data_IF_459683846146
#
_entry.id   IF_459683846146
#
_cell.length_a   1.000
_cell.length_b   1.000
_cell.length_c   1.000
_cell.angle_alpha   90.00
_cell.angle_beta   90.00
_cell.angle_gamma   90.00
#
_symmetry.space_group_name_H-M   'P 1'
#
loop_
_entity.id
_entity.type
_entity.pdbx_description
1 polymer ?
#
# COMPACT_ATOMS: atom_id res chain seq x y z
N UNK A 1 16.07 14.09 -9.03
CA UNK A 1 16.32 13.51 -8.27
C UNK A 1 17.20 14.54 -6.94
N UNK A 2 18.36 15.46 -7.08
CA UNK A 2 18.43 16.41 -5.97
C UNK A 2 17.44 17.22 -5.01
N UNK A 3 16.45 17.51 -5.07
CA UNK A 3 15.38 18.20 -5.04
C UNK A 3 14.65 17.01 -3.42
N UNK A 4 14.88 15.47 -4.05
CA UNK A 4 14.31 14.71 -3.28
C UNK A 4 15.38 14.55 -1.94
N UNK A 5 16.57 14.35 -2.71
CA UNK A 5 17.49 14.13 -1.39
C UNK A 5 18.15 15.12 -0.58
N UNK A 6 17.58 16.12 -0.98
CA UNK A 6 17.42 17.31 -0.02
C UNK A 6 16.30 17.45 0.80
N UNK A 7 15.13 16.96 0.72
CA UNK A 7 14.37 16.56 1.54
C UNK A 7 14.77 15.19 2.50
N UNK A 8 15.11 14.22 2.34
CA UNK A 8 15.54 13.04 2.86
C UNK A 8 16.52 13.37 3.40
N UNK A 9 17.52 14.07 3.65
CA UNK A 9 18.50 14.21 4.23
C UNK A 9 19.46 13.48 4.54
N UNK A 10 19.89 12.85 5.66
CA UNK A 10 20.69 11.15 6.07
C UNK A 10 20.26 10.11 5.26
N UNK A 11 18.89 10.18 4.95
CA UNK A 11 18.23 8.94 4.58
C UNK A 11 18.68 8.94 3.01
N UNK A 12 19.06 9.71 1.75
CA UNK A 12 19.78 9.85 0.94
C UNK A 12 20.72 8.94 0.57
N UNK A 13 21.61 8.69 1.62
CA UNK A 13 22.43 7.85 1.12
C UNK A 13 22.33 6.64 1.29
N UNK A 14 21.09 6.46 1.52
CA UNK A 14 20.91 4.48 1.28
C UNK A 14 19.65 4.09 0.33
N UNK A 15 19.63 5.39 -0.80
CA UNK A 15 19.17 4.86 -1.85
C UNK A 15 19.38 3.90 -2.69
N UNK A 16 18.47 2.97 -3.68
CA UNK A 16 16.72 3.27 -3.34
C UNK A 16 16.09 3.15 -2.13
N UNK A 17 16.54 2.11 -0.77
CA UNK A 17 16.34 0.52 -0.55
C UNK A 17 15.09 1.92 0.46
N UNK A 18 16.10 3.64 1.28
CA UNK A 18 15.45 3.78 2.26
C UNK A 18 14.02 4.98 1.64
N UNK A 19 13.89 4.89 0.33
CA UNK A 19 12.85 5.45 -0.41
C UNK A 19 11.38 4.85 -0.22
N UNK A 20 11.63 3.52 0.22
CA UNK A 20 10.57 2.74 0.77
C UNK A 20 9.58 3.42 2.22
N UNK A 21 10.54 4.56 2.89
CA UNK A 21 9.61 5.20 4.19
C UNK A 21 9.46 6.27 3.34
N UNK A 22 9.90 7.05 2.46
CA UNK A 22 9.32 7.67 1.64
C UNK A 22 8.83 7.88 0.28
N UNK A 23 7.47 7.30 0.03
CA UNK A 23 7.28 7.25 -1.22
C UNK A 23 5.82 8.91 -1.26
N UNK A 24 5.91 8.81 -2.45
CA UNK A 24 4.94 10.28 -2.88
C UNK A 24 3.46 9.39 -3.18
N UNK A 25 2.29 10.66 -2.23
CA UNK A 25 0.97 10.72 -2.72
C UNK A 25 0.91 11.51 -3.97
N UNK A 26 0.55 10.89 -5.04
CA UNK A 26 0.16 11.29 -6.35
C UNK A 26 -1.23 11.62 -6.58
N UNK A 27 -1.34 12.83 -7.03
CA UNK A 27 -2.76 13.31 -7.30
C UNK A 27 -2.86 13.98 -8.89
N UNK A 28 -3.70 13.34 -9.81
CA UNK A 28 -3.65 14.00 -11.28
C UNK A 28 -4.12 14.92 -11.52
N UNK A 29 -5.00 15.05 -10.44
CA UNK A 29 -6.33 16.27 -10.63
C UNK A 29 -6.63 16.84 -9.19
N UNK A 30 -7.24 18.13 -9.02
CA UNK A 30 -7.47 18.46 -7.94
C UNK A 30 -8.89 17.28 -7.17
N UNK A 31 -9.50 16.75 -7.78
CA UNK A 31 -10.60 15.77 -7.34
C UNK A 31 -10.46 14.97 -7.36
N UNK A 32 -9.45 14.09 -7.83
CA UNK A 32 -8.90 12.68 -8.22
C UNK A 32 -8.09 12.21 -6.56
N UNK A 33 -8.38 11.14 -6.47
CA UNK A 33 -8.26 10.38 -5.38
C UNK A 33 -7.11 10.34 -5.37
N UNK A 34 -5.88 10.32 -4.43
CA UNK A 34 -4.35 10.29 -4.20
C UNK A 34 -4.03 9.16 -4.33
N UNK A 35 -3.26 8.61 -5.12
CA UNK A 35 -2.53 7.12 -5.06
C UNK A 35 -1.06 7.45 -4.72
N UNK A 36 -0.13 6.25 -4.09
CA UNK A 36 0.78 6.41 -3.37
C UNK A 36 1.82 5.38 -4.89
N UNK A 37 2.87 6.62 -4.66
CA UNK A 37 3.92 5.67 -5.70
C UNK A 37 5.43 5.81 -4.95
N UNK A 38 5.86 4.69 -5.15
CA UNK A 38 7.27 4.47 -3.98
C UNK A 38 8.34 4.13 -5.56
N UNK A 39 9.55 4.38 -4.43
CA UNK A 39 10.71 4.55 -5.63
C UNK A 39 11.19 3.22 -6.01
N UNK A 40 11.46 3.09 -6.67
CA UNK A 40 12.33 1.76 -7.24
C UNK A 40 13.99 1.81 -7.49
N UNK A 41 14.12 2.75 -8.09
CA UNK A 41 15.40 2.57 -8.79
C UNK A 41 15.68 4.83 -8.35
N UNK A 42 17.35 4.77 -8.33
CA UNK A 42 17.39 6.24 -8.95
C UNK A 42 19.04 6.25 -9.86
N UNK A 43 18.60 7.30 -10.45
CA UNK A 43 19.71 7.36 -11.59
C UNK A 43 20.71 8.43 -11.24
N UNK A 44 22.10 8.59 -10.67
CA UNK A 44 22.98 9.72 -10.49
C UNK A 44 23.33 10.97 -11.63
N UNK A 45 23.72 9.68 -12.23
CA UNK A 45 24.49 10.20 -13.81
C UNK A 45 23.24 11.02 -14.44
N UNK A 46 21.63 10.37 -14.62
CA UNK A 46 20.61 11.50 -15.29
C UNK A 46 20.09 12.32 -14.23
N UNK A 47 20.21 12.21 -13.24
CA UNK A 47 19.66 12.81 -12.06
C UNK A 47 17.99 12.65 -11.95
N UNK A 48 17.96 11.01 -12.23
CA UNK A 48 16.59 10.74 -12.48
C UNK A 48 15.94 9.61 -11.22
N UNK A 49 14.42 9.47 -11.37
CA UNK A 49 14.20 8.33 -10.05
C UNK A 49 12.61 8.08 -10.83
N UNK A 50 12.92 6.46 -10.70
CA UNK A 50 11.98 5.48 -11.57
C UNK A 50 11.10 5.06 -10.37
N UNK A 51 9.59 4.80 -10.69
CA UNK A 51 8.53 5.00 -9.64
C UNK A 51 7.78 3.39 -10.25
N UNK A 52 7.23 3.01 -9.24
CA UNK A 52 6.22 1.42 -8.89
C UNK A 52 4.92 2.28 -10.07
N UNK A 53 5.30 2.59 -10.90
CA UNK A 53 3.56 2.92 -11.98
C UNK A 53 3.97 4.67 -12.42
N UNK A 54 3.23 5.14 -13.17
CA UNK A 54 3.50 6.38 -13.76
C UNK A 54 3.01 7.32 -12.96
N UNK A 55 4.06 8.72 -13.09
CA UNK A 55 3.76 9.77 -12.47
C UNK A 55 3.78 10.47 -13.77
N UNK A 56 2.11 10.75 -14.22
CA UNK A 56 2.27 11.96 -15.39
C UNK A 56 2.37 13.39 -15.05
N UNK A 57 3.25 13.95 -16.59
CA UNK A 57 3.59 15.48 -16.17
C UNK A 57 2.59 16.53 -15.76
N UNK A 58 2.45 17.10 -14.54
CA UNK A 58 1.53 18.52 -14.38
C UNK A 58 0.87 17.52 -13.30
N UNK A 59 0.88 16.35 -12.42
CA UNK A 59 0.65 15.91 -11.72
C UNK A 59 0.82 16.49 -10.26
N UNK A 60 0.15 16.83 -8.87
CA UNK A 60 0.65 17.32 -7.90
C UNK A 60 1.25 16.13 -6.89
N UNK A 61 2.64 16.17 -6.56
CA UNK A 61 3.01 15.34 -6.07
C UNK A 61 3.28 15.77 -4.20
N UNK A 62 3.35 14.76 -3.11
CA UNK A 62 3.49 15.06 -1.98
C UNK A 62 4.86 14.19 -1.09
N UNK A 63 5.59 14.62 -0.84
CA UNK A 63 6.55 13.50 0.04
C UNK A 63 5.81 13.06 1.17
N UNK A 64 5.48 12.01 1.17
CA UNK A 64 5.16 11.38 2.60
C UNK A 64 6.01 11.13 3.31
N UNK A 65 5.92 10.27 4.92
CA UNK A 65 6.71 9.82 5.55
C UNK A 65 5.96 8.37 6.51
N UNK A 66 6.61 6.76 5.83
CA UNK A 66 6.01 5.72 6.49
C UNK A 66 5.42 6.03 8.22
N UNK A 67 4.25 5.80 8.52
CA UNK A 67 4.05 5.32 9.48
C UNK A 67 3.51 4.12 9.90
N UNK A 68 3.86 3.23 10.84
CA UNK A 68 3.45 1.96 11.03
C UNK A 68 2.84 1.12 11.63
N UNK A 69 1.90 2.42 12.35
CA UNK A 69 0.17 2.32 12.65
C UNK A 69 -0.22 2.12 11.40
N UNK A 70 -0.14 3.93 11.27
CA UNK A 70 -1.03 3.90 10.10
C UNK A 70 -1.06 2.43 9.23
N UNK A 71 0.06 2.18 8.68
CA UNK A 71 -0.09 0.99 7.68
C UNK A 71 -1.02 -0.23 8.06
N UNK A 72 -0.72 -0.66 9.52
CA UNK A 72 -1.40 -1.53 10.08
C UNK A 72 -2.89 -1.14 10.40
N UNK A 73 -3.34 -0.17 10.69
CA UNK A 73 -4.69 0.62 10.42
C UNK A 73 -5.20 0.63 8.88
N UNK A 74 -4.25 0.91 8.19
CA UNK A 74 -4.78 0.25 6.33
C UNK A 74 -5.27 -1.06 5.78
N UNK A 75 -4.56 -1.94 6.80
CA UNK A 75 -4.91 -3.70 7.02
C UNK A 75 -6.30 -3.50 7.47
N UNK A 76 -6.29 -3.07 8.74
CA UNK A 76 -7.78 -2.94 9.12
C UNK A 76 -8.98 -2.58 8.65
N UNK A 77 -8.72 -1.55 8.15
CA UNK A 77 -9.79 -0.94 7.26
C UNK A 77 -10.49 -1.41 6.02
N UNK A 78 -9.03 -2.08 5.44
CA UNK A 78 -9.48 -3.07 4.28
C UNK A 78 -10.77 -5.05 4.98
N UNK A 79 -9.77 -5.01 6.14
CA UNK A 79 -10.94 -6.19 6.22
C UNK A 79 -12.25 -5.82 6.79
N UNK A 80 -12.42 -4.16 7.40
CA UNK A 80 -13.81 -4.23 7.60
C UNK A 80 -14.69 -3.26 6.57
N UNK A 81 -13.77 -3.20 5.56
CA UNK A 81 -14.48 -2.66 4.03
C UNK A 81 -14.97 -4.36 3.17
N UNK A 82 -14.19 -5.34 4.01
CA UNK A 82 -14.95 -6.48 3.03
C UNK A 82 -15.82 -7.04 4.41
N UNK A 83 -15.99 -7.17 5.46
CA UNK A 83 -16.84 -7.63 6.48
C UNK A 83 -18.36 -6.43 6.01
N UNK A 84 -18.37 -5.00 5.90
CA UNK A 84 -19.51 -4.48 5.31
C UNK A 84 -19.66 -4.77 3.98
N UNK A 85 -18.79 -5.51 3.24
CA UNK A 85 -19.36 -5.83 1.56
C UNK A 85 -20.38 -7.25 1.57
N UNK A 86 -19.64 -8.18 2.29
CA UNK A 86 -19.97 -9.76 2.80
C UNK A 86 -21.22 -9.53 3.64
N UNK A 87 -21.99 -8.19 4.42
CA UNK A 87 -22.65 -8.52 5.11
C UNK A 87 -23.16 -9.35 6.17
N UNK A 88 -24.01 -9.95 6.16
CA UNK A 88 -24.44 -11.06 7.20
C UNK A 88 -24.01 -12.45 7.12
N UNK A 89 -23.06 -12.59 6.12
CA UNK A 89 -22.47 -13.93 6.32
C UNK A 89 -21.30 -13.99 7.20
N UNK A 90 -20.30 -14.62 7.36
CA UNK A 90 -18.81 -14.72 7.89
C UNK A 90 -18.35 -15.00 6.36
N UNK A 91 -17.12 -14.57 6.43
CA UNK A 91 -15.99 -15.15 5.76
C UNK A 91 -15.60 -16.58 5.90
N UNK A 92 -15.41 -17.25 4.68
CA UNK A 92 -14.92 -18.74 5.13
C UNK A 92 -13.68 -18.85 5.09
N UNK A 93 -13.09 -18.03 3.62
CA UNK A 93 -11.86 -18.03 3.27
C UNK A 93 -11.39 -16.37 3.22
N UNK A 94 -10.58 -15.57 3.52
CA UNK A 94 -9.67 -14.60 2.81
C UNK A 94 -8.47 -14.75 2.13
N UNK A 95 -8.38 -14.30 1.24
CA UNK A 95 -7.00 -14.19 0.57
C UNK A 95 -6.44 -12.58 0.72
N UNK A 96 -5.57 -12.49 1.36
CA UNK A 96 -4.54 -11.15 1.99
C UNK A 96 -3.42 -11.32 1.28
N UNK A 97 -3.29 -9.75 0.25
CA UNK A 97 -2.61 -9.46 -0.62
C UNK A 97 -1.62 -8.32 -0.27
N UNK A 98 -0.58 -8.69 0.72
CA UNK A 98 -0.02 -6.97 1.08
C UNK A 98 1.05 -7.05 0.34
N UNK A 99 1.26 -5.43 -0.35
CA UNK A 99 3.07 -5.33 -0.53
C UNK A 99 4.33 -5.34 -0.27
N UNK A 100 4.96 -6.00 -0.81
CA UNK A 100 6.59 -5.97 -0.45
C UNK A 100 6.65 -5.15 0.19
N UNK A 101 6.47 -3.64 -0.55
CA UNK A 101 6.98 -2.87 0.61
C UNK A 101 7.06 -2.53 1.89
N UNK A 102 5.19 -3.00 2.21
CA UNK A 102 4.92 -3.28 3.88
C UNK A 102 5.28 -3.95 4.61
N UNK A 103 6.38 -5.68 3.96
CA UNK A 103 6.81 -6.21 4.49
C UNK A 103 8.16 -5.81 4.74
N UNK A 104 8.99 -4.94 3.76
CA UNK A 104 10.16 -4.25 3.87
C UNK A 104 10.45 -3.28 5.21
N UNK A 105 8.91 -2.16 5.44
CA UNK A 105 9.00 -1.21 6.39
C UNK A 105 8.35 -2.18 7.57
N UNK A 106 7.54 -2.82 7.39
CA UNK A 106 7.42 -3.33 8.97
C UNK A 106 8.09 -4.23 9.96
N UNK A 107 8.54 -4.94 8.90
CA UNK A 107 9.79 -5.97 9.82
C UNK A 107 9.17 -6.97 10.07
N UNK A 108 9.55 -6.79 11.62
CA UNK A 108 9.03 -7.93 12.76
C UNK A 108 7.06 -7.41 12.85
N UNK A 109 6.71 -6.20 12.67
CA UNK A 109 5.07 -6.05 12.87
C UNK A 109 4.75 -6.26 11.78
N UNK A 110 4.81 -7.03 10.89
CA UNK A 110 4.13 -7.89 9.92
C UNK A 110 3.11 -9.24 10.50
N UNK A 111 3.44 -9.65 12.06
CA UNK A 111 1.98 -10.22 12.66
C UNK A 111 1.08 -9.23 13.32
N UNK A 112 1.17 -8.30 13.58
CA UNK A 112 0.67 -7.15 14.31
C UNK A 112 -0.23 -6.74 12.74
N UNK A 113 0.14 -6.96 11.38
CA UNK A 113 -0.75 -6.25 10.50
C UNK A 113 -1.70 -7.45 9.81
N UNK A 114 -1.11 -9.04 10.06
CA UNK A 114 -1.78 -10.22 10.05
C UNK A 114 -3.39 -10.16 11.11
N UNK A 115 -3.01 -9.99 11.98
CA UNK A 115 -3.33 -10.20 13.64
C UNK A 115 -4.04 -9.12 13.44
N UNK A 116 -4.78 -8.24 12.72
CA UNK A 116 -5.43 -7.13 13.08
C UNK A 116 -6.20 -7.41 12.13
N UNK A 117 -6.03 -7.90 10.80
CA UNK A 117 -7.12 -8.50 10.05
C UNK A 117 -8.16 -9.83 10.48
N UNK A 118 -7.26 -10.69 11.41
CA UNK A 118 -7.26 -12.03 12.04
C UNK A 118 -9.01 -10.96 13.18
N UNK A 119 -8.42 -9.67 13.66
CA UNK A 119 -9.55 -9.40 14.64
C UNK A 119 -10.63 -8.93 14.09
N UNK A 120 -10.71 -8.55 12.79
CA UNK A 120 -11.81 -7.53 12.21
C UNK A 120 -12.60 -8.64 11.42
N UNK A 121 -11.81 -10.04 11.07
CA UNK A 121 -12.55 -11.14 10.15
C UNK A 121 -13.19 -11.96 11.08
N UNK A 122 -12.91 -12.41 12.21
CA UNK A 122 -13.08 -12.98 13.43
C UNK A 122 -12.50 -14.66 13.50
N UNK A 123 -12.59 -15.50 13.92
CA UNK A 123 -11.66 -16.77 14.02
C UNK A 123 -11.98 -18.02 13.38
N UNK A 124 -13.38 -17.87 11.78
CA UNK A 124 -13.82 -18.83 11.79
C UNK A 124 -13.07 -18.81 9.93
N UNK A 125 -12.97 -16.94 9.21
CA UNK A 125 -12.26 -17.54 8.14
C UNK A 125 -10.73 -18.33 8.02
N UNK A 126 -10.38 -19.14 7.33
CA UNK A 126 -9.57 -19.49 6.88
C UNK A 126 -8.62 -18.09 5.89
N UNK A 127 -7.50 -17.51 6.11
CA UNK A 127 -6.13 -16.29 6.19
C UNK A 127 -5.17 -17.19 5.50
N UNK A 128 -5.38 -16.95 3.95
CA UNK A 128 -3.92 -16.92 3.49
C UNK A 128 -3.66 -15.96 2.64
N UNK A 129 -2.47 -16.19 1.63
CA UNK A 129 -1.94 -15.08 1.06
C UNK A 129 -0.78 -14.91 0.59
N UNK A 130 -0.13 -13.51 0.38
CA UNK A 130 1.70 -13.65 -0.05
C UNK A 130 1.44 -12.34 -0.35
N UNK A 131 2.68 -12.07 0.28
CA UNK A 131 3.31 -10.60 -0.59
C UNK A 131 3.58 -10.34 -2.00
N UNK A 132 3.12 -9.36 -2.98
CA UNK A 132 3.47 -8.63 -4.33
C UNK A 132 4.09 -7.20 -4.30
N UNK A 133 4.27 -7.28 -5.75
CA UNK A 133 4.87 -6.17 -6.10
C UNK A 133 4.14 -4.94 -6.58
N UNK A 134 2.83 -4.72 -5.47
CA UNK A 134 1.94 -4.25 -6.30
C UNK A 134 0.68 -4.81 -6.40
N UNK A 135 -0.61 -3.86 -5.57
CA UNK A 135 -1.76 -4.52 -5.93
C UNK A 135 -2.65 -3.85 -6.78
N UNK A 136 -3.61 -4.80 -7.63
CA UNK A 136 -4.83 -4.11 -9.08
C UNK A 136 -6.03 -3.58 -7.75
N UNK A 137 -6.48 -2.79 -7.40
CA UNK A 137 -8.03 -2.86 -6.69
C UNK A 137 -8.65 -1.71 -6.82
N UNK A 138 -9.92 -1.26 -6.93
CA UNK A 138 -10.22 -0.26 -7.09
C UNK A 138 -10.34 0.53 -5.57
N UNK A 139 -10.99 1.79 -5.43
CA UNK A 139 -10.76 2.04 -4.03
C UNK A 139 -12.16 1.91 -3.40
N UNK A 140 -13.44 2.12 -4.35
CA UNK A 140 -14.48 2.01 -3.82
C UNK A 140 -15.04 0.70 -4.71
N UNK A 141 -16.56 0.88 -3.93
CA UNK A 141 -16.87 -0.51 -4.62
C UNK A 141 -17.17 -0.01 -6.37
N UNK A 142 -17.00 -0.88 -7.38
CA UNK A 142 -17.25 -0.51 -8.56
C UNK A 142 -16.70 0.90 -9.68
N UNK A 143 -15.76 1.44 -8.57
CA UNK A 143 -14.72 1.99 -9.58
C UNK A 143 -13.71 1.20 -10.44
N UNK A 144 -13.60 1.80 -10.92
CA UNK A 144 -12.15 1.63 -12.08
C UNK A 144 -11.03 0.95 -10.78
N UNK A 145 -10.16 -0.02 -11.22
CA UNK A 145 -8.87 -0.42 -10.65
C UNK A 145 -7.79 0.56 -10.69
N UNK A 146 -7.00 0.83 -10.11
CA UNK A 146 -5.88 1.44 -9.57
C UNK A 146 -4.77 0.70 -8.94
N UNK A 147 -3.28 1.60 -9.61
CA UNK A 147 -2.36 0.72 -9.20
C UNK A 147 -1.64 1.31 -7.88
N UNK A 148 -1.87 0.51 -6.76
CA UNK A 148 -1.87 0.60 -5.43
C UNK A 148 -0.38 0.05 -4.92
N UNK A 149 0.26 1.09 -4.08
CA UNK A 149 1.58 0.64 -4.16
C UNK A 149 1.46 1.49 -2.05
N UNK A 150 2.03 0.50 -1.33
CA UNK A 150 2.35 0.35 0.19
C UNK A 150 0.48 -0.27 0.54
N UNK A 151 -0.20 -0.66 -0.20
CA UNK A 151 -1.19 -1.29 0.51
C UNK A 151 -1.63 -2.63 0.38
N UNK A 152 -2.64 -2.75 1.21
CA UNK A 152 -3.29 -4.68 1.28
C UNK A 152 -4.21 -4.80 0.18
N UNK A 153 -4.94 -5.43 -0.60
CA UNK A 153 -6.18 -6.13 -0.39
C UNK A 153 -6.43 -6.91 -0.40
N UNK A 154 -7.41 -7.22 0.22
CA UNK A 154 -8.41 -8.59 1.23
C UNK A 154 -9.40 -9.06 -0.02
N UNK A 155 -9.64 -10.32 -0.44
CA UNK A 155 -10.74 -10.72 -0.79
C UNK A 155 -10.89 -11.81 -0.12
N UNK A 156 -12.42 -11.39 0.10
CA UNK A 156 -12.78 -12.85 0.70
C UNK A 156 -14.30 -13.30 0.28
N UNK A 157 -14.69 -14.61 0.70
CA UNK A 157 -15.10 -15.69 -0.37
C UNK A 157 -16.25 -16.11 1.22
N UNK A 158 -17.41 -16.35 0.91
CA UNK A 158 -18.52 -17.01 1.55
C UNK A 158 -19.44 -17.81 1.04
N UNK A 159 -19.52 -19.22 1.39
CA UNK A 159 -20.27 -20.57 1.08
C UNK A 159 -21.50 -20.37 1.10
N UNK A 160 -22.44 -21.14 0.69
CA UNK A 160 -23.91 -21.23 1.23
C UNK A 160 -24.29 -22.10 0.53
#
# INVERSE_FOLDING_TARGET
LALYKKYLGEHAAQLPASGLLFPLSLRTSPDASPVVRTILSVDENQQSMTFAGDIPQGSRVRLMKANFDRLIDGATHAAESCVQTIGRDSADLAVLISCVGRRLVLGQRIEEEVESVREVLGPSATLAGFYSYGEISPFTPSARCELHNQTMTITTFAER
#
